data_IF_278432433357
#
_entry.id   IF_278432433357
#
_cell.length_a   1.000
_cell.length_b   1.000
_cell.length_c   1.000
_cell.angle_alpha   90.00
_cell.angle_beta   90.00
_cell.angle_gamma   90.00
#
_symmetry.space_group_name_H-M   'P 1'
#
loop_
_entity.id
_entity.type
_entity.pdbx_description
1 polymer ?
#
# COMPACT_ATOMS: atom_id res chain seq x y z
N UNK A 1 -15.22 39.39 -34.13
CA UNK A 1 -15.73 37.82 -33.84
C UNK A 1 -16.41 38.15 -32.39
N UNK A 2 -18.04 37.85 -32.50
CA UNK A 2 -19.05 38.12 -31.64
C UNK A 2 -18.13 37.37 -30.17
N UNK A 3 -18.40 37.98 -29.18
CA UNK A 3 -18.31 37.79 -27.46
C UNK A 3 -18.48 36.48 -27.60
N UNK A 4 -18.03 35.27 -27.37
CA UNK A 4 -19.49 33.69 -27.02
C UNK A 4 -19.28 34.46 -25.68
N UNK A 5 -20.74 33.66 -25.19
CA UNK A 5 -21.48 33.86 -24.25
C UNK A 5 -20.63 32.73 -23.16
N UNK A 6 -19.57 33.49 -21.71
CA UNK A 6 -18.97 32.49 -21.03
C UNK A 6 -19.79 32.12 -19.99
N UNK A 7 -19.92 30.76 -19.24
CA UNK A 7 -21.15 30.61 -18.43
C UNK A 7 -19.97 29.86 -17.13
N UNK A 8 -20.02 30.46 -15.66
CA UNK A 8 -19.64 30.21 -14.31
C UNK A 8 -19.74 28.81 -14.27
N UNK A 9 -19.07 28.09 -14.34
CA UNK A 9 -19.31 26.52 -14.21
C UNK A 9 -18.44 26.41 -12.33
N UNK A 10 -17.21 26.61 -12.46
CA UNK A 10 -16.55 26.37 -10.60
C UNK A 10 -16.35 27.98 -10.40
N UNK A 11 -16.32 28.33 -9.39
CA UNK A 11 -15.81 28.87 -8.12
C UNK A 11 -14.03 28.70 -7.84
N UNK A 12 -13.22 30.07 -7.75
CA UNK A 12 -11.86 29.82 -7.99
C UNK A 12 -11.17 28.88 -6.41
N UNK A 13 -12.19 28.80 -5.69
CA UNK A 13 -12.07 27.88 -4.32
C UNK A 13 -12.23 26.38 -4.61
N UNK A 14 -13.44 26.26 -5.62
CA UNK A 14 -13.50 24.61 -6.20
C UNK A 14 -12.05 24.15 -6.87
N UNK A 15 -11.96 25.30 -7.61
CA UNK A 15 -10.68 24.48 -8.06
C UNK A 15 -9.00 24.34 -7.37
N UNK A 16 -8.95 25.15 -6.32
CA UNK A 16 -8.06 24.74 -5.55
C UNK A 16 -7.96 23.63 -4.64
N UNK A 17 -9.62 23.39 -4.02
CA UNK A 17 -9.69 22.00 -3.51
C UNK A 17 -9.60 20.67 -4.25
N UNK A 18 -10.18 21.21 -5.71
CA UNK A 18 -10.02 19.63 -6.92
C UNK A 18 -8.32 19.46 -7.06
N UNK A 19 -7.28 20.46 -7.17
CA UNK A 19 -5.93 20.71 -7.27
C UNK A 19 -4.96 19.81 -6.57
N UNK A 20 -5.81 20.35 -5.28
CA UNK A 20 -5.20 19.70 -3.85
C UNK A 20 -5.85 18.03 -3.66
N UNK A 21 -6.91 17.37 -3.87
CA UNK A 21 -7.38 16.59 -4.02
C UNK A 21 -6.65 15.24 -5.21
N UNK A 22 -6.14 16.15 -6.19
CA UNK A 22 -5.86 15.85 -7.48
C UNK A 22 -4.17 15.08 -6.83
N UNK A 23 -3.81 16.35 -6.36
CA UNK A 23 -2.13 16.33 -6.00
C UNK A 23 -2.53 15.46 -4.93
N UNK A 24 -2.66 15.29 -4.13
CA UNK A 24 -2.97 14.15 -3.04
C UNK A 24 -3.19 12.36 -3.16
N UNK A 25 -4.35 12.44 -4.21
CA UNK A 25 -4.74 11.38 -4.56
C UNK A 25 -3.55 11.26 -5.51
N UNK A 26 -3.14 11.66 -6.72
CA UNK A 26 -2.03 11.25 -7.14
C UNK A 26 -0.51 10.33 -6.41
N UNK A 27 -0.26 11.61 -5.13
CA UNK A 27 0.85 10.61 -4.70
C UNK A 27 0.62 10.07 -3.93
N UNK A 28 -1.19 9.45 -3.03
CA UNK A 28 -1.46 8.46 -2.51
C UNK A 28 -1.39 6.95 -3.51
N UNK A 29 -1.81 7.29 -4.67
CA UNK A 29 -1.80 6.18 -5.80
C UNK A 29 -0.59 6.04 -5.98
N UNK A 30 0.18 6.68 -6.15
CA UNK A 30 1.70 6.26 -6.82
C UNK A 30 2.12 5.39 -5.47
N UNK A 31 2.16 6.29 -4.30
CA UNK A 31 3.01 5.95 -3.51
C UNK A 31 1.96 4.36 -3.00
N UNK A 32 1.28 4.13 -2.99
CA UNK A 32 0.16 3.19 -2.65
C UNK A 32 0.44 1.71 -3.43
N UNK A 33 0.46 1.76 -4.54
CA UNK A 33 0.31 1.39 -6.08
C UNK A 33 1.66 0.25 -6.30
N UNK A 34 2.82 1.14 -5.94
CA UNK A 34 3.99 0.45 -5.92
C UNK A 34 4.17 -0.38 -4.48
N UNK A 35 3.62 -0.12 -3.04
CA UNK A 35 3.58 -1.25 -2.00
C UNK A 35 2.80 -2.22 -1.96
N UNK A 36 1.30 -2.43 -3.22
CA UNK A 36 0.82 -3.37 -3.66
C UNK A 36 1.47 -4.44 -4.30
N UNK A 37 2.12 -3.79 -5.53
CA UNK A 37 2.81 -4.44 -6.88
C UNK A 37 4.28 -4.40 -6.39
N UNK A 38 4.26 -4.97 -5.28
CA UNK A 38 5.90 -4.58 -4.72
C UNK A 38 7.06 -5.77 -5.60
N UNK A 39 6.70 -6.85 -6.18
CA UNK A 39 6.97 -7.57 -7.06
C UNK A 39 7.74 -7.17 -8.10
N UNK A 40 7.20 -6.11 -8.80
CA UNK A 40 7.41 -5.51 -10.03
C UNK A 40 8.40 -5.09 -10.31
N UNK A 41 9.17 -5.41 -11.35
CA UNK A 41 10.74 -4.17 -11.63
C UNK A 41 10.02 -3.05 -11.37
N UNK A 42 8.90 -2.34 -12.24
CA UNK A 42 8.67 -1.15 -12.20
C UNK A 42 8.84 -0.84 -10.63
N UNK A 43 7.61 -1.17 -9.97
CA UNK A 43 7.47 -1.11 -8.60
C UNK A 43 8.89 -0.73 -8.13
N UNK A 44 9.52 -1.30 -8.12
CA UNK A 44 10.73 -1.73 -7.38
C UNK A 44 11.83 -0.34 -8.06
N UNK A 45 12.04 0.17 -9.53
CA UNK A 45 12.28 1.27 -9.75
C UNK A 45 11.89 2.51 -9.24
N UNK A 46 10.57 2.44 -9.04
CA UNK A 46 9.99 3.93 -8.33
C UNK A 46 9.84 4.41 -7.00
N UNK A 47 10.21 2.87 -6.38
CA UNK A 47 10.65 2.86 -5.18
C UNK A 47 11.87 3.73 -4.44
N UNK A 48 13.17 2.84 -5.62
CA UNK A 48 14.60 3.47 -5.20
C UNK A 48 14.52 4.51 -6.17
N UNK A 49 13.76 5.79 -7.14
CA UNK A 49 13.54 6.85 -7.55
C UNK A 49 13.04 7.31 -6.29
N UNK A 50 12.37 7.11 -6.08
CA UNK A 50 11.48 7.99 -4.34
C UNK A 50 12.60 7.89 -3.48
N UNK A 51 13.53 7.60 -3.60
CA UNK A 51 14.27 7.44 -2.45
C UNK A 51 14.35 6.13 -1.42
N UNK A 52 13.67 4.97 -1.60
CA UNK A 52 13.36 3.99 -0.41
C UNK A 52 11.99 3.99 0.28
N UNK A 53 11.49 2.54 0.61
CA UNK A 53 10.54 2.27 0.95
C UNK A 53 10.20 3.31 2.60
N UNK A 54 10.74 3.67 3.14
CA UNK A 54 10.53 4.33 4.28
C UNK A 54 10.20 6.20 3.71
N UNK A 55 10.66 6.46 2.29
CA UNK A 55 10.27 7.77 2.08
C UNK A 55 8.89 7.56 1.33
N UNK A 56 8.84 6.36 0.64
CA UNK A 56 7.46 6.20 0.16
C UNK A 56 6.07 5.70 1.01
N UNK A 57 6.62 5.01 2.27
CA UNK A 57 5.23 5.13 3.97
C UNK A 57 5.66 6.58 4.11
N UNK A 58 6.58 7.36 4.56
CA UNK A 58 6.25 8.53 5.00
C UNK A 58 5.19 9.34 4.06
N UNK A 59 5.40 9.95 2.53
CA UNK A 59 5.03 10.07 1.46
C UNK A 59 3.47 9.86 1.44
N UNK A 60 3.31 8.70 1.54
CA UNK A 60 1.81 8.06 1.68
C UNK A 60 1.03 8.77 2.67
N UNK A 61 1.66 8.70 4.12
CA UNK A 61 1.04 9.31 5.20
C UNK A 61 0.77 10.65 4.77
N UNK A 62 1.71 11.33 4.47
CA UNK A 62 1.41 13.03 4.28
C UNK A 62 0.43 12.84 3.28
N UNK A 63 0.25 12.71 2.22
CA UNK A 63 -0.77 12.66 1.49
C UNK A 63 -2.13 12.25 2.00
N UNK A 64 -2.07 11.46 2.53
CA UNK A 64 -3.54 10.45 3.69
C UNK A 64 -3.68 11.65 4.93
N UNK A 65 -3.12 12.66 5.47
CA UNK A 65 -3.39 13.71 6.09
C UNK A 65 -3.35 14.85 5.47
N UNK A 66 -2.80 15.36 4.16
CA UNK A 66 -3.09 16.06 3.42
C UNK A 66 -4.41 16.02 2.90
N UNK A 67 -4.75 14.57 2.59
CA UNK A 67 -6.83 14.30 1.97
C UNK A 67 -7.75 14.51 2.77
N UNK A 68 -7.00 14.36 4.07
CA UNK A 68 -8.24 14.26 5.19
C UNK A 68 -8.28 15.62 5.96
N UNK A 69 -7.27 16.51 5.94
CA UNK A 69 -7.67 18.17 5.99
C UNK A 69 -8.54 18.93 4.80
N UNK A 70 -8.50 18.03 3.38
CA UNK A 70 -9.05 18.43 2.03
C UNK A 70 -10.36 18.34 2.16
N UNK A 71 -10.77 16.95 2.63
CA UNK A 71 -12.29 16.65 3.42
C UNK A 71 -12.89 17.47 4.52
N UNK A 72 -12.48 17.89 5.30
CA UNK A 72 -12.62 18.61 6.37
C UNK A 72 -12.75 19.72 5.87
N UNK A 73 -12.51 20.36 4.90
CA UNK A 73 -12.83 21.62 4.12
C UNK A 73 -13.57 21.76 3.44
N UNK A 74 -14.02 20.25 2.86
CA UNK A 74 -14.92 20.29 1.59
C UNK A 74 -16.03 20.26 1.83
N UNK A 75 -15.76 19.51 3.35
CA UNK A 75 -17.31 19.27 3.90
C UNK A 75 -18.18 20.65 4.30
N UNK A 76 -17.25 21.63 5.09
CA UNK A 76 -17.39 22.85 5.15
C UNK A 76 -17.80 23.77 3.95
N UNK A 77 -17.36 23.56 3.10
CA UNK A 77 -17.55 24.65 2.01
C UNK A 77 -19.34 23.78 1.29
N UNK A 78 -19.37 22.33 1.40
CA UNK A 78 -20.62 21.87 0.60
C UNK A 78 -21.63 22.19 1.90
N UNK A 79 -21.84 22.54 3.22
CA UNK A 79 -22.14 22.65 4.08
C UNK A 79 -22.45 24.01 4.22
N UNK A 80 -21.71 25.14 3.84
CA UNK A 80 -21.53 26.69 3.94
C UNK A 80 -22.60 26.64 2.51
N UNK A 81 -22.56 25.97 1.41
CA UNK A 81 -23.52 26.21 0.14
C UNK A 81 -24.65 25.89 0.91
N UNK A 82 -24.95 24.64 1.63
CA UNK A 82 -26.26 23.96 1.47
C UNK A 82 -26.98 24.93 2.56
N UNK A 83 -26.19 24.99 3.46
CA UNK A 83 -27.06 25.93 4.79
C UNK A 83 -27.19 27.48 4.72
N UNK A 84 -26.19 28.30 4.32
CA UNK A 84 -25.49 29.56 4.23
C UNK A 84 -26.51 30.05 2.69
N UNK A 85 -26.39 29.23 1.66
CA UNK A 85 -26.15 30.14 0.21
C UNK A 85 -27.58 29.28 0.31
N UNK A 86 -27.92 28.60 0.69
CA UNK A 86 -29.55 27.62 0.00
C UNK A 86 -29.03 26.95 -1.31
N UNK A 87 -27.99 26.75 -1.84
CA UNK A 87 -27.46 26.17 -3.12
C UNK A 87 -28.72 25.00 -3.03
N UNK A 88 -29.03 24.62 -4.00
CA UNK A 88 -29.64 23.15 -4.51
C UNK A 88 -28.75 22.56 -4.10
N UNK A 89 -29.59 20.87 -4.05
CA UNK A 89 -28.71 19.82 -3.26
C UNK A 89 -28.27 18.78 -4.64
N UNK A 90 -27.98 19.57 -5.77
CA UNK A 90 -27.84 19.07 -7.38
C UNK A 90 -26.81 17.97 -7.07
N UNK A 91 -26.50 17.79 -6.58
CA UNK A 91 -25.15 16.86 -6.50
C UNK A 91 -25.95 15.38 -6.18
N UNK A 92 -26.83 15.07 -5.47
CA UNK A 92 -27.76 14.08 -4.89
C UNK A 92 -28.28 13.36 -6.21
N UNK A 93 -28.05 12.10 -5.99
CA UNK A 93 -28.11 11.40 -7.41
C UNK A 93 -29.67 10.69 -7.07
N UNK A 94 -30.22 11.00 -8.26
CA UNK A 94 -32.09 11.02 -8.30
C UNK A 94 -32.37 10.21 -9.46
N UNK A 95 -34.25 9.92 -9.17
CA UNK A 95 -34.49 9.37 -10.44
C UNK A 95 -34.27 9.46 -11.56
N UNK A 96 -34.09 11.08 -11.92
CA UNK A 96 -34.17 11.25 -13.15
C UNK A 96 -32.56 11.12 -13.81
N UNK A 97 -31.41 10.74 -12.71
CA UNK A 97 -30.08 10.51 -13.02
C UNK A 97 -30.32 8.75 -13.59
N UNK A 98 -30.71 7.80 -13.30
CA UNK A 98 -31.16 6.87 -13.75
C UNK A 98 -31.66 7.05 -15.23
N UNK A 99 -32.70 7.71 -15.31
CA UNK A 99 -33.44 8.04 -16.70
C UNK A 99 -32.25 8.48 -17.92
N UNK A 100 -31.51 9.22 -17.47
CA UNK A 100 -30.62 9.65 -18.09
C UNK A 100 -29.24 8.47 -18.73
N UNK A 101 -29.05 8.06 -17.97
CA UNK A 101 -27.88 6.97 -17.62
C UNK A 101 -28.98 6.30 -18.83
N UNK A 102 -30.08 5.75 -18.40
CA UNK A 102 -30.76 4.52 -19.73
C UNK A 102 -30.65 5.83 -21.14
N UNK A 103 -31.21 6.87 -21.33
CA UNK A 103 -30.83 7.25 -22.11
C UNK A 103 -29.96 7.33 -23.25
N UNK A 104 -28.74 8.26 -21.96
CA UNK A 104 -27.21 8.07 -22.52
C UNK A 104 -26.54 6.15 -23.34
N UNK A 105 -26.80 5.45 -22.41
CA UNK A 105 -27.06 4.00 -23.27
C UNK A 105 -27.88 4.03 -24.50
N UNK A 106 -29.31 3.88 -24.31
CA UNK A 106 -29.90 4.15 -25.65
C UNK A 106 -29.61 5.13 -26.80
N UNK A 107 -29.11 5.94 -26.30
CA UNK A 107 -27.79 6.73 -27.45
C UNK A 107 -26.85 6.23 -28.39
N UNK A 108 -26.11 5.84 -26.91
CA UNK A 108 -24.57 4.95 -27.72
C UNK A 108 -24.95 3.79 -28.55
N UNK A 109 -26.13 3.66 -28.06
CA UNK A 109 -26.57 2.03 -29.25
C UNK A 109 -27.62 2.54 -30.38
N UNK A 110 -27.29 3.85 -30.70
CA UNK A 110 -28.27 4.48 -31.76
C UNK A 110 -29.64 4.10 -31.80
N UNK A 111 -30.32 3.82 -30.72
CA UNK A 111 -32.05 3.59 -30.24
C UNK A 111 -32.31 4.94 -30.29
N UNK A 112 -31.57 6.15 -29.78
CA UNK A 112 -32.07 7.20 -29.83
C UNK A 112 -31.15 8.16 -30.63
N UNK A 113 -31.59 9.02 -31.05
CA UNK A 113 -30.84 10.31 -31.91
C UNK A 113 -30.51 11.32 -31.28
N UNK A 114 -31.15 11.64 -30.07
CA UNK A 114 -30.83 13.12 -29.11
C UNK A 114 -30.37 12.45 -27.82
N UNK A 115 -29.37 13.17 -27.85
CA UNK A 115 -28.41 12.81 -26.22
C UNK A 115 -29.47 13.57 -24.75
N UNK A 116 -29.19 12.76 -23.71
CA UNK A 116 -29.89 13.19 -22.40
C UNK A 116 -30.17 14.69 -22.30
N UNK A 117 -30.97 15.41 -21.87
CA UNK A 117 -31.22 16.60 -20.97
C UNK A 117 -30.43 16.93 -19.79
N UNK A 118 -29.47 16.91 -19.89
CA UNK A 118 -28.71 17.14 -18.16
C UNK A 118 -28.71 18.24 -17.24
N UNK A 119 -28.85 18.31 -16.38
CA UNK A 119 -28.73 19.63 -15.54
C UNK A 119 -27.28 20.27 -15.62
N UNK A 120 -26.74 20.79 -14.77
CA UNK A 120 -25.88 21.49 -14.34
C UNK A 120 -24.55 20.55 -13.85
N UNK A 121 -24.97 19.30 -13.52
CA UNK A 121 -24.49 18.33 -13.07
C UNK A 121 -24.78 16.72 -13.88
N UNK A 122 -23.93 16.17 -14.29
CA UNK A 122 -24.22 15.26 -15.15
C UNK A 122 -24.34 13.84 -14.45
N UNK A 123 -25.01 12.98 -14.97
CA UNK A 123 -25.27 11.45 -14.18
C UNK A 123 -23.64 10.89 -13.69
N UNK A 124 -23.05 10.97 -15.00
CA UNK A 124 -21.42 10.69 -14.83
C UNK A 124 -20.93 11.60 -13.80
N UNK A 125 -20.84 12.55 -14.06
CA UNK A 125 -20.53 13.42 -12.67
C UNK A 125 -20.48 13.56 -11.32
N UNK A 126 -22.06 13.02 -11.24
CA UNK A 126 -22.81 12.85 -10.01
C UNK A 126 -22.03 11.40 -9.72
N UNK A 127 -21.77 10.60 -10.08
CA UNK A 127 -21.49 9.23 -10.16
C UNK A 127 -20.08 9.00 -9.57
N UNK A 128 -19.18 9.86 -10.67
CA UNK A 128 -17.92 9.70 -10.29
C UNK A 128 -17.20 10.68 -8.96
N UNK A 129 -18.26 12.02 -8.39
CA UNK A 129 -18.46 12.56 -7.12
C UNK A 129 -18.75 11.26 -6.11
N UNK A 130 -19.52 10.94 -6.01
CA UNK A 130 -19.96 9.88 -4.82
C UNK A 130 -19.18 8.38 -4.91
N UNK A 131 -18.77 8.53 -5.80
CA UNK A 131 -17.86 7.24 -6.17
C UNK A 131 -15.87 7.72 -4.65
N UNK A 132 -15.85 8.75 -5.63
CA UNK A 132 -14.84 9.35 -4.55
C UNK A 132 -15.61 9.27 -3.23
N UNK A 133 -16.62 10.16 -2.77
CA UNK A 133 -16.61 10.16 -1.26
C UNK A 133 -16.61 8.63 -0.86
N UNK A 134 -17.39 7.76 -1.43
CA UNK A 134 -17.40 6.62 -0.74
C UNK A 134 -16.17 6.05 -0.26
N UNK A 135 -15.17 6.12 -1.28
CA UNK A 135 -13.59 5.38 -1.74
C UNK A 135 -13.12 6.13 -0.42
N UNK A 136 -13.13 7.92 -0.21
CA UNK A 136 -12.66 8.52 0.42
C UNK A 136 -12.77 7.65 2.33
N UNK A 137 -13.89 7.61 2.23
CA UNK A 137 -15.07 7.19 3.75
C UNK A 137 -13.95 5.51 3.79
N UNK A 138 -13.73 4.81 2.86
CA UNK A 138 -13.54 3.26 2.77
C UNK A 138 -11.86 3.05 3.09
N UNK A 139 -11.39 4.08 2.32
CA UNK A 139 -9.99 4.52 2.51
C UNK A 139 -9.34 4.76 3.42
N UNK A 140 -10.49 5.99 4.20
CA UNK A 140 -10.01 6.34 6.04
C UNK A 140 -10.29 5.29 6.72
N UNK A 141 -11.27 4.60 6.94
CA UNK A 141 -11.66 3.64 7.47
C UNK A 141 -10.67 2.87 7.46
N UNK A 142 -10.07 2.12 6.81
CA UNK A 142 -8.93 0.69 6.06
C UNK A 142 -7.63 1.44 6.36
N UNK A 143 -7.70 2.58 6.03
CA UNK A 143 -6.45 3.05 6.19
C UNK A 143 -6.25 3.61 7.88
N UNK A 144 -7.07 3.86 8.70
CA UNK A 144 -7.16 3.65 10.09
C UNK A 144 -6.81 2.41 10.93
N UNK A 145 -7.21 1.42 10.33
CA UNK A 145 -6.68 0.16 10.99
C UNK A 145 -5.51 -0.42 10.60
N UNK A 146 -4.90 0.19 8.83
CA UNK A 146 -3.53 -0.52 8.72
C UNK A 146 -2.38 0.55 9.25
N UNK A 147 -2.88 1.83 9.65
CA UNK A 147 -1.83 2.46 10.39
C UNK A 147 -1.96 1.91 12.01
N UNK A 148 -3.06 1.52 12.93
CA UNK A 148 -2.79 1.75 13.91
C UNK A 148 -3.95 0.13 14.31
N UNK A 149 -3.27 -1.15 13.75
CA UNK A 149 -3.63 -2.09 13.91
C UNK A 149 -4.15 -2.86 15.07
N UNK A 150 -2.68 -2.47 16.58
CA UNK A 150 -3.01 -2.81 17.79
C UNK A 150 -4.36 -2.43 18.40
N UNK A 151 -4.31 -0.98 18.39
CA UNK A 151 -5.73 -0.41 18.41
C UNK A 151 -6.70 -0.99 17.89
N UNK A 152 -6.59 -1.00 16.65
CA UNK A 152 -7.93 -1.70 15.66
C UNK A 152 -7.98 -3.14 16.55
N UNK A 153 -7.12 -3.50 16.90
CA UNK A 153 -7.64 -5.36 17.31
C UNK A 153 -7.58 -5.62 18.81
N UNK A 154 -7.77 -4.53 19.62
CA UNK A 154 -8.84 -4.16 20.91
C UNK A 154 -10.06 -4.37 20.84
N UNK A 155 -10.90 -3.71 19.77
CA UNK A 155 -12.05 -3.20 20.23
C UNK A 155 -12.46 -4.90 18.76
N UNK A 156 -11.81 -4.81 18.09
CA UNK A 156 -12.43 -6.01 16.43
C UNK A 156 -11.72 -7.06 16.10
N UNK A 157 -12.07 -8.22 15.82
CA UNK A 157 -11.31 -9.39 15.65
C UNK A 157 -9.99 -9.44 14.69
N UNK A 158 -9.04 -10.33 15.08
CA UNK A 158 -7.81 -9.80 14.36
C UNK A 158 -8.29 -10.03 12.97
N UNK A 159 -8.81 -10.73 12.47
CA UNK A 159 -9.15 -10.86 10.89
C UNK A 159 -9.53 -9.70 10.06
N UNK A 160 -10.12 -8.43 10.92
CA UNK A 160 -10.16 -7.44 10.57
C UNK A 160 -8.83 -6.47 9.61
N UNK A 161 -7.39 -6.69 10.30
CA UNK A 161 -6.21 -6.31 9.53
C UNK A 161 -6.23 -6.93 8.06
N UNK A 162 -6.16 -8.37 7.87
CA UNK A 162 -5.47 -8.39 6.78
C UNK A 162 -6.54 -8.07 5.76
N UNK A 163 -8.19 -8.15 6.08
CA UNK A 163 -9.54 -7.76 5.39
C UNK A 163 -9.43 -6.43 5.20
N UNK A 164 -8.60 -5.36 6.01
CA UNK A 164 -8.52 -4.08 5.60
C UNK A 164 -7.30 -3.86 4.77
N UNK A 165 -6.07 -4.81 4.35
CA UNK A 165 -5.31 -4.78 3.70
C UNK A 165 -5.71 -5.25 2.30
N UNK A 166 -6.86 -6.31 1.87
CA UNK A 166 -7.32 -6.14 0.99
C UNK A 166 -8.12 -4.98 0.33
N UNK A 167 -9.17 -4.81 1.51
CA UNK A 167 -9.86 -4.22 0.67
C UNK A 167 -9.27 -2.63 0.54
N UNK A 168 -8.80 -2.19 1.29
CA UNK A 168 -7.85 -0.89 0.86
C UNK A 168 -6.91 -0.99 -0.42
N UNK A 169 -5.89 -1.64 -0.47
CA UNK A 169 -5.52 -1.97 -1.68
C UNK A 169 -6.47 -2.19 -2.83
N UNK A 170 -7.31 -3.19 -3.02
CA UNK A 170 -8.67 -3.19 -4.02
C UNK A 170 -9.35 -1.84 -4.38
N UNK A 171 -9.96 -1.53 -3.28
CA UNK A 171 -10.36 -0.07 -3.11
C UNK A 171 -9.74 1.27 -3.89
N UNK A 172 -8.58 1.09 -3.59
CA UNK A 172 -7.30 1.82 -3.97
C UNK A 172 -6.59 2.10 -5.63
N UNK A 173 -6.91 0.48 -6.17
CA UNK A 173 -6.49 0.19 -7.22
C UNK A 173 -8.05 0.54 -8.33
N UNK A 174 -9.42 0.27 -7.42
CA UNK A 174 -10.37 0.30 -8.45
C UNK A 174 -10.34 2.08 -8.58
N UNK A 175 -9.96 2.68 -7.77
CA UNK A 175 -10.13 4.16 -7.68
C UNK A 175 -9.11 4.87 -8.47
N UNK A 176 -8.38 4.55 -9.00
CA UNK A 176 -7.19 4.61 -9.72
C UNK A 176 -7.42 4.71 -11.55
N UNK A 177 -8.02 2.89 -11.60
CA UNK A 177 -8.84 3.04 -12.75
C UNK A 177 -9.73 3.77 -12.83
N UNK A 178 -10.90 3.97 -12.21
CA UNK A 178 -11.56 5.08 -12.04
C UNK A 178 -11.61 6.10 -12.85
N UNK A 179 -10.56 6.91 -12.16
CA UNK A 179 -10.18 8.41 -12.62
C UNK A 179 -9.50 8.15 -13.74
N UNK A 180 -8.51 7.03 -13.92
CA UNK A 180 -7.82 7.44 -15.60
C UNK A 180 -8.55 6.90 -16.39
N UNK A 181 -9.36 5.70 -16.65
CA UNK A 181 -10.06 5.53 -17.00
C UNK A 181 -11.16 6.04 -17.54
N UNK A 182 -12.09 6.62 -16.91
CA UNK A 182 -13.01 7.37 -16.61
C UNK A 182 -12.84 8.50 -16.52
N UNK A 183 -12.72 9.40 -15.54
CA UNK A 183 -12.71 10.62 -15.17
C UNK A 183 -11.44 11.51 -16.45
N UNK A 184 -10.56 11.08 -16.06
CA UNK A 184 -9.16 11.81 -17.36
C UNK A 184 -9.97 11.66 -18.53
N UNK A 185 -10.44 10.74 -19.11
CA UNK A 185 -10.53 10.03 -20.52
C UNK A 185 -11.57 11.05 -20.50
N UNK A 186 -12.91 10.70 -19.90
CA UNK A 186 -13.79 11.57 -20.66
C UNK A 186 -13.97 13.61 -20.60
N UNK A 187 -13.07 13.86 -19.23
CA UNK A 187 -12.91 15.07 -19.02
C UNK A 187 -11.58 15.89 -19.93
N UNK A 188 -10.52 15.40 -20.12
CA UNK A 188 -9.36 15.55 -20.35
C UNK A 188 -9.01 14.86 -22.11
N UNK A 189 -9.23 13.38 -22.50
CA UNK A 189 -9.04 13.27 -23.82
C UNK A 189 -9.82 12.82 -24.86
N UNK A 190 -11.32 12.42 -24.39
CA UNK A 190 -12.41 12.60 -25.23
C UNK A 190 -13.12 14.14 -25.52
N UNK A 191 -12.98 14.92 -24.45
CA UNK A 191 -13.59 16.10 -24.92
C UNK A 191 -12.59 17.29 -23.59
N UNK A 192 -12.18 18.13 -24.19
CA UNK A 192 -10.76 18.70 -23.60
C UNK A 192 -11.48 20.09 -22.60
N UNK A 193 -12.10 19.53 -21.23
CA UNK A 193 -12.78 20.77 -20.72
C UNK A 193 -12.38 21.29 -20.14
N UNK A 194 -11.91 22.76 -20.31
CA UNK A 194 -11.35 23.73 -19.54
C UNK A 194 -11.85 23.91 -18.15
N UNK A 195 -12.99 23.93 -17.59
CA UNK A 195 -13.59 24.66 -16.60
C UNK A 195 -13.24 24.25 -15.46
N UNK A 196 -12.17 23.65 -15.23
CA UNK A 196 -11.23 23.19 -14.28
C UNK A 196 -10.18 24.47 -13.57
N UNK A 197 -9.54 24.70 -15.01
CA UNK A 197 -8.67 25.55 -15.18
C UNK A 197 -9.00 26.89 -14.84
N UNK A 198 -10.50 27.25 -15.78
CA UNK A 198 -10.94 28.78 -15.86
C UNK A 198 -11.92 29.22 -15.10
N UNK A 199 -12.47 27.95 -15.05
CA UNK A 199 -13.67 28.09 -13.76
C UNK A 199 -14.75 28.22 -15.04
N UNK A 200 -15.03 28.46 -16.40
CA UNK A 200 -15.97 28.92 -17.09
C UNK A 200 -15.96 27.72 -18.21
N UNK A 201 -17.50 27.43 -19.03
CA UNK A 201 -17.76 26.89 -20.32
C UNK A 201 -18.04 28.00 -20.89
N UNK A 202 -18.00 27.35 -22.63
CA UNK A 202 -18.77 28.16 -23.69
C UNK A 202 -19.95 27.63 -23.54
N UNK A 203 -20.61 28.47 -24.45
CA UNK A 203 -21.98 28.03 -24.75
C UNK A 203 -22.48 27.12 -25.95
N UNK A 204 -21.31 26.85 -26.27
CA UNK A 204 -21.59 25.44 -27.36
C UNK A 204 -20.97 23.92 -26.50
N UNK A 205 -20.63 24.50 -25.18
CA UNK A 205 -20.15 23.08 -24.36
C UNK A 205 -21.30 22.82 -23.30
N UNK A 206 -21.71 24.35 -22.33
CA UNK A 206 -23.44 23.48 -22.38
C UNK A 206 -23.87 23.60 -22.94
N UNK A 207 -24.01 23.67 -24.35
CA UNK A 207 -25.28 23.12 -24.44
C UNK A 207 -24.78 21.57 -25.32
N UNK A 208 -23.59 21.23 -24.99
CA UNK A 208 -23.50 19.70 -25.49
C UNK A 208 -23.61 18.77 -24.43
N UNK A 209 -22.85 19.22 -22.75
CA UNK A 209 -23.11 18.64 -21.97
C UNK A 209 -24.15 18.80 -21.09
N UNK A 210 -24.67 20.25 -20.51
CA UNK A 210 -25.51 20.79 -19.86
C UNK A 210 -26.76 21.36 -20.60
N UNK A 211 -27.35 20.63 -21.42
CA UNK A 211 -28.59 21.69 -21.97
C UNK A 211 -29.89 21.68 -21.55
N UNK A 212 -30.10 21.13 -20.43
CA UNK A 212 -31.28 21.50 -19.52
C UNK A 212 -30.85 22.51 -18.78
N UNK A 213 -29.26 22.98 -17.95
CA UNK A 213 -29.24 23.42 -17.19
C UNK A 213 -29.03 25.53 -18.50
N UNK A 214 -28.21 24.97 -19.81
CA UNK A 214 -28.33 25.98 -20.81
C UNK A 214 -29.84 26.96 -20.48
N UNK A 215 -31.01 25.70 -20.75
CA UNK A 215 -32.13 26.00 -20.88
C UNK A 215 -32.92 26.87 -19.82
N UNK A 216 -32.24 26.54 -18.52
CA UNK A 216 -32.90 27.46 -17.56
C UNK A 216 -32.22 28.28 -17.23
N UNK A 217 -30.76 28.86 -17.41
CA UNK A 217 -30.36 29.64 -17.70
C UNK A 217 -30.84 31.49 -18.88
N UNK A 218 -31.24 30.40 -19.70
CA UNK A 218 -31.54 31.49 -21.16
C UNK A 218 -33.32 31.84 -20.64
N UNK A 219 -33.81 30.81 -19.73
CA UNK A 219 -35.55 31.28 -19.36
C UNK A 219 -35.39 31.92 -17.68
N UNK A 220 -34.18 32.54 -17.48
CA UNK A 220 -34.33 33.17 -16.44
C UNK A 220 -34.38 32.45 -14.88
N UNK A 221 -34.35 30.97 -15.47
CA UNK A 221 -34.93 30.52 -14.08
C UNK A 221 -33.73 29.86 -13.37
N UNK A 222 -33.07 30.64 -12.91
CA UNK A 222 -31.51 30.34 -11.89
C UNK A 222 -32.56 30.81 -10.34
N UNK A 223 -31.54 29.80 -9.58
CA UNK A 223 -31.96 30.10 -7.89
C UNK A 223 -31.82 31.42 -7.69
N UNK A 224 -32.84 32.38 -6.89
CA UNK A 224 -32.79 33.54 -6.92
C UNK A 224 -31.98 33.69 -5.35
N UNK A 225 -30.84 34.23 -5.39
CA UNK A 225 -29.84 34.08 -4.54
C UNK A 225 -30.97 34.73 -3.14
N UNK A 226 -30.24 34.64 -2.23
CA UNK A 226 -31.10 35.09 -0.82
C UNK A 226 -30.55 36.37 -0.57
N UNK A 227 -31.24 36.99 -0.31
CA UNK A 227 -30.53 38.69 0.69
C UNK A 227 -29.24 38.76 1.32
N UNK A 228 -28.41 39.48 1.20
CA UNK A 228 -27.50 39.61 1.44
C UNK A 228 -27.34 39.11 3.47
N UNK A 229 -28.34 40.27 3.99
CA UNK A 229 -28.60 40.68 5.41
C UNK A 229 -29.19 39.00 5.96
N UNK A 230 -30.07 38.40 4.93
CA UNK A 230 -30.51 37.17 5.13
C UNK A 230 -28.92 35.51 5.27
N UNK A 231 -28.17 35.68 4.21
CA UNK A 231 -27.03 35.27 4.20
C UNK A 231 -26.01 35.70 5.61
N UNK A 232 -25.66 36.75 5.69
CA UNK A 232 -25.17 37.04 6.86
C UNK A 232 -25.78 36.70 8.04
N UNK A 233 -27.00 36.16 8.33
CA UNK A 233 -27.56 36.02 10.12
C UNK A 233 -26.95 34.62 9.83
N UNK A 234 -27.35 33.79 8.90
CA UNK A 234 -26.95 32.36 8.50
C UNK A 234 -25.18 32.23 8.45
N UNK A 235 -24.79 32.73 7.92
CA UNK A 235 -23.34 32.95 8.44
C UNK A 235 -22.86 33.00 9.89
N UNK A 236 -23.35 33.90 10.68
CA UNK A 236 -22.70 33.83 11.97
C UNK A 236 -23.48 32.91 13.09
N UNK A 237 -24.03 32.03 12.32
CA UNK A 237 -24.26 30.74 12.84
C UNK A 237 -23.56 29.59 12.61
N UNK A 238 -23.24 29.45 11.31
CA UNK A 238 -22.67 28.64 10.48
C UNK A 238 -21.23 28.60 10.79
N UNK A 239 -20.66 29.69 10.62
CA UNK A 239 -19.32 29.99 10.74
C UNK A 239 -18.71 29.01 12.18
N UNK A 240 -19.17 29.78 13.48
CA UNK A 240 -18.64 29.19 14.70
C UNK A 240 -19.22 27.73 14.91
N UNK A 241 -20.36 27.24 14.79
CA UNK A 241 -20.58 26.06 14.32
C UNK A 241 -19.89 24.88 13.49
N UNK A 242 -19.44 25.70 12.65
CA UNK A 242 -18.54 24.66 11.89
C UNK A 242 -16.97 24.82 12.22
N UNK A 243 -16.41 25.63 12.68
CA UNK A 243 -15.30 25.50 14.11
C UNK A 243 -15.22 25.20 14.68
N UNK A 244 -16.24 24.65 15.56
CA UNK A 244 -16.32 23.87 17.08
C UNK A 244 -16.34 22.31 15.51
N UNK A 245 -16.85 21.48 14.88
CA UNK A 245 -17.17 20.66 14.13
C UNK A 245 -15.78 20.44 13.27
N UNK A 246 -15.46 21.28 12.87
CA UNK A 246 -13.53 21.26 12.55
C UNK A 246 -12.54 21.27 13.44
N UNK A 247 -12.70 21.60 15.04
CA UNK A 247 -11.64 21.48 16.06
C UNK A 247 -11.79 20.26 16.90
N UNK A 248 -13.41 19.29 16.54
CA UNK A 248 -13.63 17.91 16.65
C UNK A 248 -12.61 17.12 15.72
N UNK A 249 -13.39 17.49 14.37
CA UNK A 249 -12.41 16.71 13.59
C UNK A 249 -10.70 16.64 13.26
N UNK A 250 -10.15 18.22 13.24
CA UNK A 250 -8.94 18.00 13.33
C UNK A 250 -8.29 17.10 14.94
N UNK A 251 -9.08 17.03 16.42
CA UNK A 251 -8.79 16.39 16.96
C UNK A 251 -8.84 14.66 16.85
N UNK A 252 -9.77 14.83 16.25
CA UNK A 252 -9.70 13.08 15.03
C UNK A 252 -8.21 12.85 14.29
N UNK A 253 -8.08 13.67 13.49
CA UNK A 253 -6.88 13.57 12.86
C UNK A 253 -5.54 13.41 13.49
N UNK A 254 -5.90 14.46 14.88
CA UNK A 254 -4.30 14.62 15.34
C UNK A 254 -4.57 13.06 16.03
N UNK A 255 -5.69 12.35 16.72
CA UNK A 255 -5.46 10.99 17.33
C UNK A 255 -5.18 10.10 16.32
N UNK A 256 -5.82 10.45 15.22
CA UNK A 256 -5.97 9.05 13.84
C UNK A 256 -4.14 9.25 13.81
N UNK A 257 -3.44 10.13 13.45
CA UNK A 257 -1.82 10.12 13.18
C UNK A 257 -1.35 9.76 14.42
N UNK A 258 -1.61 10.44 15.40
CA UNK A 258 -0.01 10.47 16.87
C UNK A 258 -0.63 9.17 17.97
N UNK A 259 -1.85 8.29 17.49
CA UNK A 259 -2.02 7.05 18.43
C UNK A 259 -0.93 6.04 17.66
N UNK A 260 0.32 6.36 17.12
CA UNK A 260 0.92 4.89 16.48
C UNK A 260 1.21 4.65 17.45
N UNK A 261 0.15 2.90 17.70
CA UNK A 261 0.36 1.89 18.18
C UNK A 261 0.82 0.60 17.12
N UNK A 262 1.86 0.44 16.08
CA UNK A 262 2.46 -0.67 15.71
C UNK A 262 3.39 -1.89 16.37
N UNK A 263 2.97 -3.32 16.06
CA UNK A 263 3.56 -3.76 16.32
C UNK A 263 5.23 -4.19 16.04
N UNK A 264 5.63 -3.12 14.89
CA UNK A 264 6.77 -3.49 14.74
C UNK A 264 7.50 -2.43 15.29
N UNK A 265 9.14 -2.40 16.17
CA UNK A 265 9.75 -1.68 16.39
C UNK A 265 10.62 -2.04 15.11
N UNK A 266 10.91 -1.34 13.93
CA UNK A 266 11.73 -1.51 13.25
C UNK A 266 13.49 -1.48 13.89
N UNK A 267 13.84 -3.17 13.35
CA UNK A 267 14.42 -3.28 13.53
C UNK A 267 15.37 -2.66 12.85
N UNK A 268 16.56 -1.79 13.58
CA UNK A 268 17.68 -1.42 12.54
C UNK A 268 17.69 -2.60 11.70
N UNK A 269 17.87 -1.97 10.28
CA UNK A 269 18.59 -2.42 9.22
C UNK A 269 19.84 -3.49 9.41
N UNK A 270 19.72 -4.59 9.13
CA UNK A 270 20.76 -5.75 9.83
C UNK A 270 21.97 -4.87 8.85
N UNK A 271 23.13 -4.35 9.48
CA UNK A 271 24.15 -3.72 8.55
C UNK A 271 24.51 -4.63 7.73
N UNK A 272 24.53 -4.45 6.35
CA UNK A 272 25.22 -5.04 5.59
C UNK A 272 26.52 -4.98 5.76
N UNK A 273 27.05 -6.22 6.87
CA UNK A 273 27.95 -6.34 7.29
C UNK A 273 28.85 -7.53 5.79
N UNK A 274 29.94 -7.22 5.18
CA UNK A 274 30.25 -7.57 4.17
C UNK A 274 30.97 -9.10 4.93
N UNK A 275 30.16 -9.88 5.08
CA UNK A 275 30.59 -11.14 5.85
C UNK A 275 32.10 -11.97 5.73
N UNK A 276 32.12 -11.44 3.80
CA UNK A 276 33.35 -11.90 3.08
C UNK A 276 33.84 -10.53 1.89
N UNK A 277 34.89 -9.82 2.73
CA UNK A 277 35.54 -9.31 2.03
C UNK A 277 36.60 -10.14 1.27
N UNK A 278 36.93 -10.37 -0.03
CA UNK A 278 37.28 -11.04 -1.31
C UNK A 278 38.80 -10.16 -0.12
N UNK A 279 39.63 -11.80 -0.20
CA UNK A 279 40.94 -11.39 0.92
C UNK A 279 41.41 -11.02 0.11
N UNK A 280 42.19 -9.67 -0.54
CA UNK A 280 43.17 -9.08 -0.94
C UNK A 280 44.42 -9.84 -0.86
N UNK A 281 44.87 -10.33 -1.75
CA UNK A 281 45.88 -11.36 -2.27
C UNK A 281 46.99 -10.77 -1.42
N UNK A 282 47.39 -11.46 -0.27
CA UNK A 282 47.94 -11.21 0.75
C UNK A 282 49.62 -11.27 0.11
N UNK A 283 50.47 -10.41 -0.25
CA UNK A 283 51.47 -10.55 -0.84
C UNK A 283 52.39 -12.31 -0.13
N UNK A 284 53.00 -13.29 -1.01
CA UNK A 284 53.42 -14.43 -0.19
C UNK A 284 54.72 -13.98 0.44
N UNK A 285 54.27 -14.41 1.70
CA UNK A 285 55.62 -14.37 2.52
C UNK A 285 56.79 -14.61 2.13
N UNK A 286 58.50 -14.20 1.71
CA UNK A 286 59.31 -14.56 1.41
C UNK A 286 59.69 -15.70 2.59
N UNK A 287 59.97 -16.96 2.44
CA UNK A 287 60.83 -18.23 3.29
C UNK A 287 61.74 -17.30 4.17
N UNK A 288 61.96 -17.15 4.99
CA UNK A 288 63.21 -17.80 6.31
C UNK A 288 63.03 -19.04 7.09
N UNK A 289 63.93 -19.80 7.65
CA UNK A 289 65.22 -20.49 7.60
C UNK A 289 64.18 -21.23 9.03
N UNK A 290 64.23 -22.73 8.85
CA UNK A 290 63.77 -23.55 9.97
C UNK A 290 64.81 -23.89 11.04
N UNK A 291 64.69 -23.63 12.15
CA UNK A 291 64.43 -24.63 13.29
C UNK A 291 63.65 -24.39 14.67
N UNK A 292 63.94 -25.29 15.01
CA UNK A 292 62.90 -26.32 15.55
C UNK A 292 61.87 -26.52 17.32
N UNK A 293 61.06 -26.82 17.08
CA UNK A 293 60.08 -27.63 17.76
C UNK A 293 60.06 -27.41 19.51
N UNK A 294 58.97 -26.48 19.71
CA UNK A 294 58.86 -27.04 21.25
C UNK A 294 56.95 -27.28 21.53
N UNK A 295 56.96 -28.54 21.94
CA UNK A 295 55.61 -29.37 22.23
C UNK A 295 54.37 -29.15 22.72
N UNK A 296 52.86 -29.42 22.60
CA UNK A 296 51.67 -28.51 22.20
C UNK A 296 51.02 -28.92 23.66
N UNK A 297 50.38 -27.90 23.88
CA UNK A 297 49.17 -27.66 25.23
C UNK A 297 48.12 -27.29 25.08
N UNK A 298 46.93 -27.74 24.72
CA UNK A 298 45.21 -28.07 25.11
C UNK A 298 44.35 -27.34 23.99
N UNK A 299 43.48 -27.94 23.69
CA UNK A 299 42.42 -27.40 23.19
C UNK A 299 41.69 -28.40 22.11
N UNK A 300 41.62 -29.35 21.71
CA UNK A 300 41.16 -30.35 20.67
C UNK A 300 40.36 -31.21 21.58
N UNK A 301 38.78 -31.13 21.26
CA UNK A 301 38.34 -32.39 21.10
C UNK A 301 38.48 -33.68 20.56
N UNK A 302 38.26 -34.80 21.28
CA UNK A 302 39.15 -36.00 20.88
C UNK A 302 38.34 -36.06 19.79
N UNK A 303 39.23 -36.17 18.29
CA UNK A 303 39.32 -36.33 17.42
C UNK A 303 39.26 -37.98 16.66
N UNK A 304 38.88 -38.78 17.87
CA UNK A 304 38.75 -40.25 17.70
C UNK A 304 37.60 -40.74 17.09
N UNK A 305 36.35 -40.64 17.14
CA UNK A 305 35.18 -41.10 17.51
C UNK A 305 33.51 -40.16 16.62
N UNK A 306 34.02 -39.38 16.16
CA UNK A 306 32.43 -38.13 14.84
C UNK A 306 32.04 -38.95 13.81
N UNK A 307 31.45 -39.92 14.49
CA UNK A 307 31.25 -40.93 12.66
C UNK A 307 29.49 -40.61 13.30
N UNK A 308 28.72 -40.99 12.27
CA UNK A 308 27.20 -41.29 11.90
C UNK A 308 27.02 -42.12 13.05
N UNK A 309 28.05 -43.34 12.82
CA UNK A 309 26.74 -44.46 13.62
C UNK A 309 27.78 -44.33 15.43
N UNK A 310 28.57 -43.89 15.77
CA UNK A 310 29.01 -43.27 16.84
C UNK A 310 28.74 -42.07 17.53
N UNK A 311 27.87 -40.90 16.88
CA UNK A 311 27.40 -40.17 17.35
C UNK A 311 26.45 -39.37 16.45
N UNK A 312 26.71 -38.90 15.40
CA UNK A 312 26.16 -37.55 15.08
C UNK A 312 24.59 -38.35 14.59
N UNK A 313 24.68 -39.62 14.02
CA UNK A 313 23.25 -40.25 13.75
C UNK A 313 22.12 -40.21 14.97
N UNK A 314 22.64 -40.42 15.97
CA UNK A 314 21.94 -40.50 17.16
C UNK A 314 21.45 -38.68 17.50
N UNK A 315 22.22 -37.50 17.54
CA UNK A 315 22.04 -36.50 17.48
C UNK A 315 20.69 -36.08 16.80
N UNK A 316 20.93 -36.45 15.43
CA UNK A 316 19.99 -36.06 14.21
C UNK A 316 18.69 -37.35 14.58
N UNK A 317 19.29 -38.47 14.90
CA UNK A 317 17.51 -39.03 15.71
C UNK A 317 16.48 -38.01 16.56
N UNK A 318 17.50 -37.70 17.66
CA UNK A 318 17.03 -37.45 18.66
C UNK A 318 15.72 -35.83 18.70
N UNK A 319 16.24 -34.97 17.28
CA UNK A 319 15.96 -33.28 17.00
C UNK A 319 15.54 -33.45 15.63
N UNK A 320 15.73 -34.54 15.14
CA UNK A 320 14.98 -34.08 13.54
C UNK A 320 14.29 -34.82 13.15
N UNK A 321 14.85 -36.74 13.43
CA UNK A 321 13.63 -37.98 12.90
C UNK A 321 11.72 -38.11 12.90
N UNK A 322 11.13 -37.09 14.18
CA UNK A 322 10.14 -37.31 14.01
C UNK A 322 9.23 -36.06 13.36
N UNK A 323 10.29 -35.13 12.71
CA UNK A 323 9.13 -34.23 11.91
C UNK A 323 10.54 -34.66 10.25
N UNK A 324 11.20 -34.92 10.32
CA UNK A 324 12.10 -35.16 9.01
C UNK A 324 12.26 -36.89 9.04
N UNK A 325 10.93 -37.97 9.21
CA UNK A 325 11.27 -39.51 9.49
C UNK A 325 9.67 -39.79 9.24
N UNK A 326 9.41 -40.51 8.76
CA UNK A 326 7.85 -41.04 8.27
C UNK A 326 7.81 -41.74 7.19
N UNK A 327 6.23 -41.70 7.17
CA UNK A 327 5.44 -42.05 5.07
C UNK A 327 4.93 -40.18 5.12
N UNK A 328 5.59 -39.19 5.61
CA UNK A 328 5.10 -38.10 5.03
C UNK A 328 5.94 -37.05 6.02
N UNK A 329 7.27 -36.45 5.12
CA UNK A 329 8.33 -35.50 5.78
C UNK A 329 7.81 -34.29 5.18
N UNK A 330 8.33 -33.34 6.16
CA UNK A 330 8.11 -31.97 5.76
C UNK A 330 9.30 -31.72 4.69
N UNK A 331 9.17 -31.40 3.56
CA UNK A 331 10.13 -30.99 2.66
C UNK A 331 10.79 -31.99 2.10
N UNK A 332 10.24 -33.46 2.08
CA UNK A 332 10.69 -34.51 1.47
C UNK A 332 11.88 -34.86 1.70
N UNK A 333 12.13 -34.41 3.03
CA UNK A 333 13.58 -34.90 3.80
C UNK A 333 13.51 -36.19 4.66
N UNK A 334 14.34 -36.97 4.24
CA UNK A 334 13.88 -38.71 5.11
C UNK A 334 15.59 -38.55 5.98
N UNK A 335 15.60 -38.02 7.33
CA UNK A 335 16.87 -38.12 7.81
C UNK A 335 17.58 -39.56 8.72
N UNK A 336 16.66 -40.65 8.69
CA UNK A 336 16.28 -41.91 9.28
C UNK A 336 17.58 -42.76 9.54
N UNK A 337 18.14 -42.34 8.08
CA UNK A 337 19.51 -43.12 7.22
C UNK A 337 20.56 -42.04 7.26
N UNK A 338 22.00 -42.64 7.15
CA UNK A 338 22.96 -41.82 6.94
C UNK A 338 22.98 -41.41 4.87
N UNK A 339 22.52 -42.35 4.38
CA UNK A 339 22.51 -42.30 2.57
C UNK A 339 21.22 -41.11 2.93
N UNK A 340 19.95 -41.36 3.27
CA UNK A 340 19.11 -40.26 2.99
C UNK A 340 19.12 -39.31 3.48
N UNK A 341 20.15 -38.67 4.40
CA UNK A 341 20.55 -37.34 4.98
C UNK A 341 21.37 -36.80 3.94
N UNK A 342 21.87 -37.45 3.55
CA UNK A 342 23.15 -37.14 1.96
C UNK A 342 22.42 -36.87 0.85
N UNK A 343 21.47 -37.33 0.43
CA UNK A 343 20.10 -37.10 -0.46
C UNK A 343 19.56 -36.12 -0.35
N UNK A 344 19.37 -35.92 0.93
CA UNK A 344 18.59 -34.23 1.02
C UNK A 344 16.98 -34.65 0.40
N UNK A 345 16.53 -33.23 0.54
CA UNK A 345 15.51 -33.18 0.55
C UNK A 345 14.54 -32.10 -1.14
N UNK A 346 13.67 -31.73 -1.27
CA UNK A 346 13.11 -30.93 -2.37
C UNK A 346 14.57 -29.40 -2.70
N UNK A 347 14.95 -29.16 -1.40
CA UNK A 347 15.93 -28.05 -1.46
C UNK A 347 17.10 -28.41 -1.53
N UNK A 348 17.21 -30.05 -1.83
CA UNK A 348 18.77 -30.09 -2.41
C UNK A 348 19.52 -30.77 -1.11
N UNK A 349 20.69 -31.22 -1.40
CA UNK A 349 21.40 -32.06 -0.49
C UNK A 349 21.18 -31.51 1.03
N UNK A 350 20.94 -32.07 2.08
CA UNK A 350 20.93 -31.91 3.29
C UNK A 350 22.55 -31.74 3.63
N UNK A 351 23.31 -32.28 3.45
CA UNK A 351 24.95 -32.97 3.89
C UNK A 351 25.85 -32.81 2.67
N UNK A 352 26.09 -32.00 2.31
CA UNK A 352 27.43 -31.82 1.49
C UNK A 352 28.72 -32.26 2.02
N UNK A 353 29.56 -33.32 1.86
CA UNK A 353 30.75 -33.84 2.38
C UNK A 353 31.98 -32.76 2.35
N UNK A 354 32.17 -32.55 3.31
CA UNK A 354 33.55 -31.77 3.18
C UNK A 354 33.27 -30.41 2.98
N UNK A 355 32.10 -29.53 3.09
CA UNK A 355 31.50 -28.38 2.88
C UNK A 355 30.58 -28.49 3.88
N UNK A 356 31.11 -27.76 5.34
CA UNK A 356 30.25 -27.86 6.34
C UNK A 356 29.14 -26.18 5.92
N UNK A 357 29.70 -25.70 5.83
CA UNK A 357 29.26 -24.18 5.93
C UNK A 357 28.31 -24.40 4.99
N UNK A 358 27.86 -24.89 4.03
CA UNK A 358 27.61 -24.61 2.38
C UNK A 358 26.02 -25.80 2.36
N UNK A 359 26.26 -26.89 3.79
CA UNK A 359 25.62 -27.76 4.00
C UNK A 359 24.30 -27.14 4.59
N UNK A 360 22.73 -27.53 3.80
CA UNK A 360 22.12 -26.74 4.15
C UNK A 360 21.58 -27.12 5.94
N UNK A 361 21.89 -28.24 6.37
CA UNK A 361 21.38 -28.63 7.15
C UNK A 361 22.23 -27.56 8.81
N UNK A 362 23.29 -27.03 8.44
CA UNK A 362 23.85 -26.25 9.30
C UNK A 362 23.55 -25.04 9.08
N UNK A 363 23.05 -24.06 7.61
CA UNK A 363 22.76 -23.37 7.51
C UNK A 363 21.24 -22.80 7.89
N UNK A 364 20.63 -24.31 7.70
CA UNK A 364 18.92 -24.03 8.43
C UNK A 364 18.71 -23.86 10.33
N UNK A 365 20.25 -24.69 10.94
CA UNK A 365 20.01 -24.51 12.62
C UNK A 365 20.77 -23.36 12.88
N UNK A 366 22.14 -23.11 11.75
CA UNK A 366 22.35 -21.17 12.26
C UNK A 366 21.38 -20.45 12.52
N UNK A 367 20.42 -20.50 11.79
CA UNK A 367 19.16 -19.68 12.12
C UNK A 367 18.85 -19.21 12.72
N UNK A 368 18.47 -20.54 14.11
CA UNK A 368 17.77 -20.47 15.29
C UNK A 368 16.34 -20.15 15.59
N UNK A 369 16.02 -20.43 13.96
CA UNK A 369 14.04 -20.27 14.25
C UNK A 369 13.62 -21.87 13.75
N UNK A 370 14.08 -22.89 14.24
CA UNK A 370 13.64 -24.19 13.95
C UNK A 370 13.40 -25.37 15.53
N UNK A 371 12.41 -25.61 15.53
CA UNK A 371 11.60 -26.90 16.68
C UNK A 371 12.55 -27.89 16.93
N UNK A 372 13.33 -28.35 16.05
CA UNK A 372 14.66 -29.26 16.44
C UNK A 372 16.21 -28.37 16.15
N UNK A 373 16.17 -27.41 17.25
CA UNK A 373 17.66 -27.20 17.36
C UNK A 373 18.61 -28.07 17.52
N UNK A 374 19.88 -27.46 17.46
CA UNK A 374 20.39 -27.87 18.32
C UNK A 374 21.15 -26.80 19.08
N UNK A 375 21.92 -27.31 20.15
CA UNK A 375 22.63 -26.31 20.92
C UNK A 375 23.85 -25.82 20.23
N UNK A 376 24.72 -25.24 20.61
CA UNK A 376 25.83 -24.46 19.85
C UNK A 376 27.04 -25.17 19.83
N UNK A 377 26.85 -26.07 20.77
CA UNK A 377 28.03 -27.17 21.11
C UNK A 377 27.43 -28.22 19.84
N UNK A 378 26.44 -28.50 19.94
CA UNK A 378 25.97 -29.89 19.12
C UNK A 378 26.08 -29.18 17.45
N UNK A 379 25.51 -28.21 17.39
CA UNK A 379 25.83 -27.86 15.91
C UNK A 379 26.82 -27.78 15.36
N UNK A 380 28.44 -26.99 16.70
CA UNK A 380 29.75 -27.39 16.01
C UNK A 380 30.42 -28.38 15.86
N UNK A 381 29.84 -29.36 16.55
CA UNK A 381 30.08 -30.84 16.22
C UNK A 381 29.86 -31.63 14.81
N UNK A 382 28.39 -31.44 14.71
CA UNK A 382 27.81 -31.48 13.14
C UNK A 382 28.58 -30.81 11.99
N UNK A 383 28.76 -29.53 12.26
CA UNK A 383 29.92 -28.88 11.63
C UNK A 383 31.22 -29.40 11.32
N UNK A 384 31.65 -30.01 12.48
CA UNK A 384 33.17 -30.12 12.26
C UNK A 384 33.07 -31.90 11.81
N UNK A 385 32.06 -32.85 12.00
CA UNK A 385 31.85 -33.69 11.54
C UNK A 385 31.51 -33.91 9.54
N UNK A 386 30.96 -32.91 9.41
CA UNK A 386 30.52 -32.50 7.63
C UNK A 386 32.24 -32.38 7.14
N UNK A 387 33.22 -31.41 7.55
CA UNK A 387 34.28 -30.89 7.64
C UNK A 387 35.17 -32.06 7.33
N UNK A 388 35.06 -32.81 7.99
CA UNK A 388 35.40 -34.55 8.08
C UNK A 388 35.39 -35.27 7.04
N UNK A 389 34.64 -34.71 6.06
CA UNK A 389 34.00 -35.65 5.19
C UNK A 389 32.62 -36.16 5.25
N UNK A 390 31.54 -36.00 6.43
CA UNK A 390 31.05 -36.56 6.75
C UNK A 390 31.09 -38.03 7.09
N UNK A 391 32.10 -38.70 7.93
CA UNK A 391 32.51 -40.48 8.15
C UNK A 391 31.33 -41.12 8.64
N UNK A 392 30.47 -42.28 7.92
CA UNK A 392 29.42 -43.00 8.65
C UNK A 392 30.10 -43.79 9.76
N UNK A 393 31.31 -44.35 9.60
CA UNK A 393 31.97 -45.11 10.52
C UNK A 393 33.12 -44.72 11.43
#
# INVERSE_FOLDING_TARGET
>A
MAEQARYRRFSVLYRIEHWVLTISFSLLAVTGLVQIYFATDLAQAIVGGLGGIELVRLLHRIAAVVLMLEAILHLGHVGYRVFVLRTPMSMLPGVQDLRNALQAVAYNLGLRKERPQQGFYTFEEKLEYWAVVWGTIVMGITGFILWNPIASTRILPGVVVPAAVVAHGLEATLAVLAIIVWHVYHVHLRHFNKSIFTGYLTEEEMQDEHPAALARIKAGRTPRRSPPEVEAGRRRVFVPAFAVAAAVMLVGVYFFVAYEETAIATLPPAEEIVVFAPLTPTPFPTVPPVLPTSTPGAGQPPEADVTWERGIGRLVDQKCVDCHGGSETLGDLDLRTYEAALAGGVSGPAIVRGEGHTSLLITRQSSGDHPGQFSPEELELVLHWIELGAPEE
#
